data_IF_971164782183
#
_entry.id   IF_971164782183
#
_cell.length_a   1.000
_cell.length_b   1.000
_cell.length_c   1.000
_cell.angle_alpha   90.00
_cell.angle_beta   90.00
_cell.angle_gamma   90.00
#
_symmetry.space_group_name_H-M   'P 1'
#
loop_
_entity.id
_entity.type
_entity.pdbx_description
1 polymer ?
#
# COMPACT_ATOMS: atom_id res chain seq x y z
N UNK A 1 9.04 23.94 -9.70
CA UNK A 1 8.66 22.84 -9.42
C UNK A 1 7.96 21.70 -9.95
N UNK A 2 8.32 20.76 -11.01
CA UNK A 2 7.69 20.50 -11.74
C UNK A 2 6.71 19.13 -11.20
N UNK A 3 5.44 18.59 -12.13
CA UNK A 3 4.90 17.79 -11.06
C UNK A 3 5.30 16.51 -10.84
N UNK A 4 6.37 16.08 -11.76
CA UNK A 4 6.70 14.90 -10.98
C UNK A 4 7.79 14.91 -9.91
N UNK A 5 8.57 15.82 -10.02
CA UNK A 5 9.53 16.45 -8.83
C UNK A 5 8.65 16.51 -7.58
N UNK A 6 7.56 17.12 -7.56
CA UNK A 6 6.22 17.47 -6.65
C UNK A 6 5.81 15.97 -5.96
N UNK A 7 5.41 15.05 -6.89
CA UNK A 7 4.97 13.85 -6.50
C UNK A 7 5.90 13.00 -6.00
N UNK A 8 7.36 12.95 -6.19
CA UNK A 8 8.48 12.26 -5.58
C UNK A 8 8.24 12.80 -4.26
N UNK A 9 8.60 14.16 -4.20
CA UNK A 9 8.89 14.63 -2.95
C UNK A 9 7.75 14.15 -1.87
N UNK A 10 6.49 14.31 -2.14
CA UNK A 10 5.73 13.52 -1.33
C UNK A 10 5.30 12.73 -0.85
N UNK A 11 6.19 11.86 -1.75
CA UNK A 11 6.38 10.22 -1.35
C UNK A 11 7.21 9.99 -0.47
N UNK A 12 8.26 10.43 -0.67
CA UNK A 12 9.61 10.42 0.01
C UNK A 12 8.86 10.94 1.64
N UNK A 13 8.70 12.22 1.35
CA UNK A 13 7.82 12.71 3.11
C UNK A 13 6.91 11.79 3.59
N UNK A 14 6.26 10.84 2.99
CA UNK A 14 5.40 10.21 3.38
C UNK A 14 6.56 8.82 3.90
N UNK A 15 7.07 7.89 3.03
CA UNK A 15 8.03 7.46 3.39
C UNK A 15 8.78 7.50 4.54
N UNK A 16 9.50 8.49 4.56
CA UNK A 16 10.40 9.09 5.71
C UNK A 16 9.63 9.19 6.97
N UNK A 17 7.85 9.59 6.99
CA UNK A 17 7.36 9.12 8.21
C UNK A 17 6.98 7.92 8.54
N UNK A 18 6.85 6.69 7.62
CA UNK A 18 6.50 5.42 7.98
C UNK A 18 8.00 5.06 8.56
N UNK A 19 9.12 5.08 8.08
CA UNK A 19 10.15 4.61 8.85
C UNK A 19 10.07 5.47 9.78
N UNK A 20 10.53 6.69 10.16
CA UNK A 20 11.39 7.68 11.16
C UNK A 20 10.16 7.70 12.33
N UNK A 21 9.34 7.64 12.15
CA UNK A 21 8.02 8.06 13.36
C UNK A 21 7.21 6.32 13.21
N UNK A 22 6.87 5.66 13.04
CA UNK A 22 6.39 4.42 13.36
C UNK A 22 7.23 3.46 13.30
N UNK A 23 7.47 2.53 12.11
CA UNK A 23 8.55 1.09 11.99
C UNK A 23 9.70 1.28 12.90
N UNK A 24 10.61 2.33 13.22
CA UNK A 24 12.25 2.60 13.81
C UNK A 24 11.28 3.28 15.73
N UNK A 25 10.13 3.20 15.77
CA UNK A 25 9.53 3.66 17.05
C UNK A 25 8.87 2.61 17.95
N UNK A 26 8.08 1.77 16.87
CA UNK A 26 7.04 0.48 17.38
C UNK A 26 7.86 -0.69 17.30
N UNK A 27 8.37 -0.95 18.38
CA UNK A 27 9.27 -2.48 18.80
C UNK A 27 8.65 -3.59 17.90
N UNK A 28 9.12 -4.57 16.98
CA UNK A 28 8.66 -5.60 16.44
C UNK A 28 7.67 -6.25 16.55
N UNK A 29 7.84 -6.40 17.84
CA UNK A 29 7.28 -7.65 18.76
C UNK A 29 5.83 -7.10 18.89
N UNK A 30 5.86 -5.62 18.95
CA UNK A 30 4.41 -4.83 19.05
C UNK A 30 3.69 -4.43 17.76
N UNK A 31 4.34 -4.60 16.68
CA UNK A 31 3.48 -3.85 15.69
C UNK A 31 2.48 -4.92 14.77
N UNK A 32 2.42 -6.12 15.95
CA UNK A 32 1.00 -7.09 15.00
C UNK A 32 0.11 -6.61 16.28
N UNK A 33 0.08 -6.08 17.48
CA UNK A 33 -0.96 -5.49 18.71
C UNK A 33 -2.01 -4.22 17.79
N UNK A 34 -2.98 -5.07 18.11
CA UNK A 34 -4.37 -4.51 18.08
C UNK A 34 -4.85 -3.20 18.85
N UNK A 35 -5.19 -1.83 18.71
CA UNK A 35 -5.46 -0.74 19.28
C UNK A 35 -6.86 -1.40 18.94
N UNK A 36 -8.23 -0.84 20.29
CA UNK A 36 -9.28 -0.75 19.51
C UNK A 36 -10.27 0.10 18.59
N UNK A 37 -10.69 -0.52 17.49
CA UNK A 37 -11.38 0.26 16.45
C UNK A 37 -9.69 0.37 15.50
N UNK A 38 -9.25 -0.24 15.07
CA UNK A 38 -7.91 -0.51 14.37
C UNK A 38 -7.31 -1.62 14.06
N UNK A 39 -6.44 -1.51 12.94
CA UNK A 39 -5.75 -2.32 12.66
C UNK A 39 -4.44 -2.23 13.13
N UNK A 40 -3.60 -3.69 13.55
CA UNK A 40 -1.92 -3.69 13.84
C UNK A 40 -1.26 -2.65 12.85
N UNK A 41 -0.25 -2.45 12.90
CA UNK A 41 0.73 -1.73 12.29
C UNK A 41 1.29 -2.72 11.21
N UNK A 42 1.45 -4.15 11.80
CA UNK A 42 2.01 -5.27 10.42
C UNK A 42 0.96 -5.39 9.53
N UNK A 43 -0.38 -5.17 9.84
CA UNK A 43 -1.51 -5.07 8.85
C UNK A 43 -1.40 -4.28 7.99
N UNK A 44 -1.25 -2.39 8.32
CA UNK A 44 -1.71 -1.51 7.78
C UNK A 44 -0.58 -1.23 6.62
N UNK A 45 1.05 -1.60 7.00
CA UNK A 45 1.92 -1.98 6.43
C UNK A 45 1.78 -3.00 5.00
N UNK A 46 2.03 -3.84 5.38
CA UNK A 46 1.29 -4.92 4.41
C UNK A 46 0.21 -4.47 3.36
N UNK A 47 -1.14 -4.19 3.70
CA UNK A 47 -2.19 -3.95 3.09
C UNK A 47 -2.20 -2.16 2.22
N UNK A 48 -1.37 -1.38 2.65
CA UNK A 48 -0.79 -0.60 1.93
C UNK A 48 0.04 -0.59 1.06
N UNK A 49 0.80 -1.71 1.02
CA UNK A 49 1.96 -2.18 -0.41
C UNK A 49 1.32 -2.92 -1.12
N UNK A 50 0.38 -3.89 -1.04
CA UNK A 50 -0.65 -4.62 -1.52
C UNK A 50 -1.27 -3.56 -2.53
N UNK A 51 -2.03 -2.48 -1.84
CA UNK A 51 -2.82 -1.88 -2.53
C UNK A 51 -1.85 -0.85 -3.51
N UNK A 52 -1.10 -0.73 -3.60
CA UNK A 52 0.22 0.42 -3.99
C UNK A 52 0.88 -0.71 -5.38
N UNK A 53 1.38 -1.95 -4.85
CA UNK A 53 1.83 -2.84 -6.00
C UNK A 53 0.49 -3.34 -7.20
N UNK A 54 -0.69 -3.87 -6.85
CA UNK A 54 -1.90 -3.90 -7.43
C UNK A 54 -1.87 -2.50 -8.51
N UNK A 55 -2.32 -1.67 -7.80
CA UNK A 55 -2.26 -0.21 -8.52
C UNK A 55 -1.06 -0.02 -10.00
N UNK A 56 0.06 -0.28 -9.59
CA UNK A 56 1.53 -0.40 -10.54
C UNK A 56 1.58 -1.08 -11.60
N UNK A 57 0.81 -2.33 -11.11
CA UNK A 57 0.18 -3.56 -11.80
C UNK A 57 -1.03 -3.18 -13.47
N UNK A 58 -2.11 -2.12 -12.78
CA UNK A 58 -3.03 -1.39 -13.00
C UNK A 58 -2.29 -0.29 -14.15
N UNK A 59 -1.91 0.63 -13.80
CA UNK A 59 -0.94 1.46 -14.86
C UNK A 59 -0.09 0.59 -15.75
N UNK A 60 0.26 -0.56 -15.55
CA UNK A 60 1.17 -1.41 -16.75
C UNK A 60 2.68 -1.30 -16.63
N UNK A 61 2.76 -0.36 -15.24
CA UNK A 61 4.17 -0.43 -14.98
C UNK A 61 4.85 -2.01 -14.31
N UNK A 62 3.86 -3.02 -13.90
CA UNK A 62 4.00 -4.25 -14.09
C UNK A 62 3.22 -5.08 -15.09
N UNK A 63 3.69 -6.22 -15.04
CA UNK A 63 3.45 -7.26 -15.70
C UNK A 63 2.04 -7.64 -14.62
N UNK A 64 1.03 -8.19 -15.18
CA UNK A 64 0.02 -8.51 -14.34
C UNK A 64 0.39 -9.79 -14.00
N UNK A 65 1.26 -10.07 -13.23
CA UNK A 65 1.58 -11.53 -12.63
C UNK A 65 1.81 -11.85 -10.96
N UNK A 66 1.69 -12.44 -10.70
CA UNK A 66 2.02 -12.63 -9.36
C UNK A 66 3.23 -12.06 -8.66
N UNK A 67 2.91 -11.13 -7.84
CA UNK A 67 4.55 -10.20 -7.52
C UNK A 67 5.27 -11.32 -6.75
N UNK A 68 6.36 -11.75 -7.35
CA UNK A 68 6.99 -12.71 -6.60
C UNK A 68 7.59 -12.36 -5.20
N UNK A 69 7.79 -11.08 -4.74
CA UNK A 69 8.11 -10.53 -3.68
C UNK A 69 7.16 -11.30 -2.69
N UNK A 70 5.82 -11.58 -2.67
CA UNK A 70 4.87 -12.54 -1.59
C UNK A 70 5.78 -14.17 -2.17
N UNK A 71 5.98 -14.71 -2.24
CA UNK A 71 6.13 -15.78 -2.60
C UNK A 71 6.67 -16.69 -1.13
N UNK A 72 7.17 -15.77 -0.01
CA UNK A 72 7.99 -15.98 1.03
C UNK A 72 6.58 -15.75 1.68
N UNK A 73 5.84 -15.04 2.19
CA UNK A 73 4.92 -15.06 2.81
C UNK A 73 3.74 -15.93 2.52
N UNK A 74 3.05 -16.31 3.98
CA UNK A 74 2.42 -17.44 4.03
C UNK A 74 1.13 -17.82 2.89
N UNK A 75 0.86 -18.72 3.03
CA UNK A 75 0.25 -18.78 1.66
C UNK A 75 -1.44 -18.48 1.79
N UNK A 76 -1.90 -18.05 2.71
CA UNK A 76 -3.17 -17.18 3.14
C UNK A 76 -2.83 -15.53 2.63
N UNK A 77 -1.76 -14.91 2.47
CA UNK A 77 -1.44 -13.80 2.49
C UNK A 77 -1.53 -13.68 0.88
N UNK A 78 -1.09 -15.11 0.20
CA UNK A 78 -0.22 -14.17 -0.92
C UNK A 78 -1.62 -14.98 -2.02
N UNK A 79 -2.63 -15.03 -1.67
CA UNK A 79 -3.93 -14.67 -2.95
C UNK A 79 -4.01 -13.95 -3.25
N UNK A 80 -4.43 -13.74 -4.15
CA UNK A 80 -4.33 -12.18 -5.03
C UNK A 80 -5.21 -10.89 -4.46
N UNK A 81 -6.59 -11.10 -3.51
CA UNK A 81 -7.20 -10.92 -2.93
C UNK A 81 -6.86 -10.13 -1.26
N UNK A 82 -6.11 -10.88 -0.66
CA UNK A 82 -5.57 -11.28 0.48
C UNK A 82 -4.36 -10.06 0.68
N UNK A 83 -4.96 -8.61 1.27
CA UNK A 83 -4.15 -7.75 1.74
C UNK A 83 -5.12 -6.35 1.29
N UNK A 84 -5.84 -6.47 0.59
CA UNK A 84 -6.64 -5.33 -0.03
C UNK A 84 -7.73 -5.47 0.54
N UNK A 85 -8.62 -6.26 1.79
CA UNK A 85 -9.35 -5.95 2.55
C UNK A 85 -9.05 -4.63 3.47
N UNK A 86 -10.09 -3.95 3.75
CA UNK A 86 -10.36 -2.47 4.87
C UNK A 86 -9.34 -3.59 6.10
N UNK A 87 -10.09 -4.33 6.37
CA UNK A 87 -10.19 -4.95 8.20
C UNK A 87 -9.44 -6.03 7.84
N UNK A 88 -8.48 -5.72 8.70
CA UNK A 88 -7.68 -6.65 9.36
C UNK A 88 -7.89 -8.17 9.54
N UNK A 89 -6.97 -9.17 8.85
CA UNK A 89 -7.68 -11.07 8.88
C UNK A 89 -6.76 -11.48 9.79
N UNK A 90 -7.46 -12.63 10.28
CA UNK A 90 -7.28 -13.66 11.36
C UNK A 90 -6.00 -14.59 10.61
N UNK A 91 -5.38 -14.37 9.63
CA UNK A 91 -3.92 -14.83 9.10
C UNK A 91 -3.09 -13.77 9.02
N UNK A 92 -3.53 -12.59 9.35
CA UNK A 92 -2.16 -11.70 9.54
C UNK A 92 -1.20 -11.69 10.45
N UNK A 93 -1.75 -12.44 12.03
CA UNK A 93 -0.95 -12.96 12.97
C UNK A 93 -0.14 -13.80 12.54
N UNK A 94 0.12 -14.08 11.47
CA UNK A 94 1.38 -14.53 11.12
C UNK A 94 2.38 -13.95 10.36
N UNK A 95 1.44 -12.72 9.84
CA UNK A 95 2.89 -12.02 8.87
C UNK A 95 3.72 -11.26 10.00
N UNK A 96 5.59 -11.54 8.94
CA UNK A 96 6.28 -11.10 9.85
C UNK A 96 6.72 -9.43 9.67
N UNK A 97 6.93 -8.86 10.91
CA UNK A 97 6.87 -7.32 10.73
C UNK A 97 8.15 -6.92 9.94
N UNK A 98 9.24 -7.43 10.25
CA UNK A 98 10.59 -7.29 8.85
C UNK A 98 9.94 -7.72 7.78
N UNK A 99 9.52 -8.31 7.24
CA UNK A 99 9.16 -9.09 6.25
C UNK A 99 8.41 -8.08 5.51
N UNK A 100 7.28 -7.89 6.09
CA UNK A 100 6.08 -6.66 5.95
C UNK A 100 6.72 -5.57 5.54
N UNK A 101 7.93 -4.66 6.56
CA UNK A 101 8.44 -3.80 6.33
C UNK A 101 9.00 -3.70 5.15
N UNK A 102 10.05 -4.76 4.54
CA UNK A 102 10.74 -5.28 3.37
C UNK A 102 10.21 -4.78 1.99
N UNK A 103 9.26 -5.53 2.15
CA UNK A 103 8.25 -5.87 1.67
C UNK A 103 7.43 -4.07 0.87
N UNK A 104 7.11 -3.28 1.96
CA UNK A 104 6.79 -2.32 2.13
C UNK A 104 7.88 -1.32 1.54
N UNK A 105 8.93 -0.92 1.66
CA UNK A 105 9.53 0.03 1.25
C UNK A 105 10.38 -0.79 0.21
N UNK A 106 10.03 -2.29 -0.45
CA UNK A 106 10.32 -2.05 -2.26
C UNK A 106 9.21 -1.80 -2.65
N UNK A 107 8.34 -1.96 -2.73
CA UNK A 107 6.59 -1.02 -3.59
C UNK A 107 6.87 0.17 -3.02
N UNK A 108 7.35 0.65 -2.03
CA UNK A 108 7.26 2.28 -2.02
C UNK A 108 8.72 2.85 -3.12
N UNK A 109 9.57 1.87 -3.24
CA UNK A 109 10.82 2.27 -4.23
C UNK A 109 10.35 2.35 -5.57
N UNK A 110 9.57 1.29 -5.90
CA UNK A 110 8.71 1.40 -7.30
C UNK A 110 7.76 1.98 -7.81
N UNK A 111 7.46 2.44 -6.57
CA UNK A 111 6.02 3.73 -6.89
C UNK A 111 7.02 5.10 -6.93
N UNK A 112 7.79 4.96 -6.50
CA UNK A 112 8.67 5.88 -6.59
C UNK A 112 9.39 6.38 -8.01
N UNK A 113 9.94 5.28 -8.57
CA UNK A 113 10.37 5.52 -10.03
C UNK A 113 9.38 4.97 -11.12
N UNK A 114 8.49 4.70 -10.48
CA UNK A 114 7.34 5.30 -11.63
C UNK A 114 6.49 6.94 -11.36
N UNK A 115 6.38 7.05 -10.68
CA UNK A 115 6.15 8.62 -10.32
C UNK A 115 7.28 9.39 -11.09
N UNK A 116 8.11 9.35 -11.05
CA UNK A 116 9.46 9.52 -11.14
C UNK A 116 9.92 9.71 -13.05
N UNK A 117 9.14 8.89 -13.80
CA UNK A 117 9.06 8.40 -15.22
C UNK A 117 7.40 8.70 -15.68
N UNK A 118 6.42 9.33 -14.90
CA UNK A 118 5.34 9.76 -15.34
C UNK A 118 5.23 10.96 -16.00
N UNK A 119 4.51 10.91 -17.11
CA UNK A 119 4.34 11.98 -18.31
C UNK A 119 2.83 12.18 -17.74
N UNK A 120 2.56 13.37 -17.89
CA UNK A 120 1.88 14.24 -16.48
C UNK A 120 1.01 14.03 -18.18
N UNK A 121 1.21 14.66 -18.90
CA UNK A 121 0.14 14.03 -20.47
C UNK A 121 -0.75 12.49 -20.09
N UNK A 122 -0.22 11.68 -19.60
CA UNK A 122 -1.01 10.48 -19.62
C UNK A 122 -1.81 10.72 -18.14
N UNK A 123 -1.78 11.55 -17.87
CA UNK A 123 -2.85 11.57 -16.16
C UNK A 123 -4.03 11.64 -16.78
N UNK A 124 -4.91 11.79 -17.83
CA UNK A 124 -5.91 11.77 -18.01
C UNK A 124 -6.82 10.52 -19.36
N UNK A 125 -5.48 9.54 -18.89
CA UNK A 125 -5.66 8.43 -19.70
C UNK A 125 -6.47 7.47 -18.96
N UNK A 126 -7.11 6.57 -19.44
CA UNK A 126 -8.06 5.24 -18.75
C UNK A 126 -7.48 3.71 -19.19
N UNK A 127 -6.70 3.51 -18.02
CA UNK A 127 -6.53 1.86 -18.54
C UNK A 127 -8.01 1.66 -18.09
N UNK A 128 -7.48 0.26 -18.87
CA UNK A 128 -8.77 -1.16 -18.82
C UNK A 128 -8.72 -1.99 -16.98
N UNK A 129 -8.92 -0.83 -16.55
CA UNK A 129 -8.98 -1.05 -14.63
C UNK A 129 -9.65 -2.69 -14.64
N UNK A 130 -10.80 -2.70 -14.98
CA UNK A 130 -11.70 -4.44 -14.88
C UNK A 130 -10.65 -5.45 -16.05
N UNK A 131 -10.33 -5.01 -17.09
CA UNK A 131 -9.43 -6.19 -17.28
C UNK A 131 -8.18 -6.39 -16.80
N UNK A 132 -7.13 -5.43 -16.22
CA UNK A 132 -5.83 -5.59 -15.08
C UNK A 132 -6.58 -6.29 -14.23
N UNK A 133 -7.78 -5.89 -13.33
CA UNK A 133 -7.62 -6.55 -12.05
C UNK A 133 -8.67 -8.15 -11.93
N UNK A 134 -8.92 -8.66 -13.22
CA UNK A 134 -9.45 -9.75 -13.69
C UNK A 134 -8.20 -10.48 -13.82
N UNK A 135 -6.97 -9.79 -14.71
CA UNK A 135 -6.15 -10.92 -14.83
C UNK A 135 -5.11 -10.70 -13.62
N UNK A 136 -4.50 -9.96 -12.97
CA UNK A 136 -4.07 -10.27 -11.43
C UNK A 136 -5.37 -10.78 -10.73
N UNK A 137 -6.26 -11.72 -10.96
CA UNK A 137 -7.20 -12.82 -10.34
C UNK A 137 -7.78 -12.08 -9.07
N UNK A 138 -8.63 -10.54 -9.00
CA UNK A 138 -9.31 -9.95 -8.36
C UNK A 138 -10.77 -10.70 -8.41
N UNK A 139 -11.49 -11.44 -7.63
CA UNK A 139 -12.89 -11.56 -7.74
C UNK A 139 -13.80 -10.37 -7.32
N UNK A 140 -14.38 -10.00 -8.42
CA UNK A 140 -15.25 -8.77 -8.50
C UNK A 140 -16.57 -9.43 -8.00
N UNK A 141 -16.91 -10.13 -7.18
CA UNK A 141 -17.70 -10.30 -5.98
C UNK A 141 -17.18 -9.85 -5.07
N UNK A 142 -16.04 -10.32 -4.57
CA UNK A 142 -15.54 -10.02 -3.14
C UNK A 142 -14.89 -8.59 -3.16
N UNK A 143 -14.65 -8.04 -4.29
CA UNK A 143 -14.20 -6.62 -4.27
C UNK A 143 -14.76 -5.63 -5.23
N UNK A 144 -15.81 -5.71 -5.74
CA UNK A 144 -16.34 -4.94 -6.69
C UNK A 144 -16.66 -3.58 -6.39
N UNK A 145 -16.11 -3.04 -5.19
CA UNK A 145 -15.66 -1.69 -5.13
C UNK A 145 -14.32 -1.33 -5.46
N UNK A 146 -13.76 -2.19 -5.84
CA UNK A 146 -12.33 -2.07 -6.46
C UNK A 146 -12.33 -1.64 -8.03
N UNK A 147 -13.37 -2.72 -8.36
CA UNK A 147 -13.53 -2.34 -9.40
C UNK A 147 -14.17 -1.44 -10.08
N UNK A 148 -15.43 -0.63 -9.36
CA UNK A 148 -16.07 0.46 -9.56
C UNK A 148 -15.15 2.03 -8.95
N UNK A 149 -14.01 1.90 -8.25
CA UNK A 149 -13.63 3.05 -7.58
C UNK A 149 -12.25 3.77 -8.56
N UNK A 150 -11.92 2.80 -8.75
CA UNK A 150 -10.40 2.44 -9.74
C UNK A 150 -10.59 2.58 -10.93
N UNK A 151 -12.15 2.61 -11.82
CA UNK A 151 -12.58 2.75 -12.95
C UNK A 151 -12.14 4.33 -13.26
N UNK A 152 -11.57 4.87 -13.65
CA UNK A 152 -10.64 6.54 -13.31
C UNK A 152 -9.77 6.73 -14.21
N UNK A 153 -9.44 7.96 -14.42
CA UNK A 153 -8.10 8.40 -15.15
C UNK A 153 -6.96 7.96 -14.63
N UNK A 154 -5.57 7.63 -15.26
CA UNK A 154 -4.82 7.48 -14.33
C UNK A 154 -4.30 8.30 -13.20
N UNK A 155 -4.64 9.14 -13.25
CA UNK A 155 -4.56 10.44 -12.18
C UNK A 155 -5.15 10.10 -11.02
N UNK A 156 -6.02 9.98 -11.21
CA UNK A 156 -7.01 8.71 -9.72
C UNK A 156 -5.94 7.65 -8.93
N UNK A 157 -5.47 6.88 -10.01
CA UNK A 157 -4.76 5.65 -9.70
C UNK A 157 -3.17 6.43 -8.80
N UNK A 158 -2.61 7.44 -9.68
CA UNK A 158 -1.57 8.44 -8.74
C UNK A 158 -1.92 8.51 -7.45
N UNK A 159 -3.19 9.55 -7.17
CA UNK A 159 -3.07 10.88 -6.28
C UNK A 159 -3.95 9.56 -5.11
N UNK A 160 -4.82 8.37 -5.70
CA UNK A 160 -5.17 7.59 -4.56
C UNK A 160 -4.33 6.21 -3.80
N UNK A 161 -4.49 5.68 -4.73
CA UNK A 161 -3.85 4.00 -4.42
C UNK A 161 -2.19 4.30 -4.27
N UNK A 162 -1.58 5.15 -5.21
CA UNK A 162 0.11 5.23 -4.77
C UNK A 162 0.61 6.51 -3.99
N UNK A 163 -0.66 7.23 -3.69
CA UNK A 163 0.07 8.37 -2.69
C UNK A 163 -1.14 8.15 -1.38
N UNK A 164 -2.06 8.87 -1.98
CA UNK A 164 -3.00 9.03 -0.40
C UNK A 164 -3.18 7.96 0.60
N UNK A 165 -3.42 6.74 -0.32
CA UNK A 165 -3.56 5.67 0.22
C UNK A 165 -2.50 5.00 1.55
N UNK A 166 -1.36 5.29 0.81
CA UNK A 166 0.10 4.93 1.52
C UNK A 166 0.24 5.73 2.97
N UNK A 167 -0.34 7.57 2.20
CA UNK A 167 -0.45 8.54 3.33
C UNK A 167 -1.61 8.74 4.16
N UNK A 168 -2.91 7.83 4.06
CA UNK A 168 -3.52 7.95 5.24
C UNK A 168 -3.06 6.36 6.07
N UNK A 169 -2.83 5.60 5.92
CA UNK A 169 -2.34 4.58 6.47
C UNK A 169 -0.94 4.66 7.24
N UNK A 170 -0.10 5.93 6.71
CA UNK A 170 0.69 6.44 7.72
C UNK A 170 0.25 7.01 8.54
N UNK A 171 -0.84 7.61 8.54
CA UNK A 171 -1.67 8.89 9.56
C UNK A 171 -2.21 8.11 10.16
N UNK A 172 -3.22 6.95 10.06
CA UNK A 172 -3.40 5.97 11.42
C UNK A 172 -2.60 5.10 12.15
N UNK A 173 -1.56 4.98 11.34
CA UNK A 173 -0.42 3.84 12.15
C UNK A 173 0.13 4.81 13.12
N UNK A 174 0.25 6.22 12.70
CA UNK A 174 0.78 7.50 13.96
C UNK A 174 0.08 7.34 14.90
N UNK A 175 -1.21 7.53 14.55
CA UNK A 175 -2.55 6.75 15.30
C UNK A 175 -2.39 6.14 16.55
N UNK A 176 -1.98 4.91 16.02
CA UNK A 176 -2.16 3.42 16.67
C UNK A 176 -0.85 3.68 17.37
N UNK A 177 0.27 3.83 17.10
CA UNK A 177 1.29 4.20 18.10
C UNK A 177 1.14 4.96 19.20
N UNK A 178 0.66 6.15 19.25
CA UNK A 178 0.02 7.43 20.05
C UNK A 178 -0.64 6.28 20.97
N UNK A 179 -1.50 5.75 20.53
CA UNK A 179 -2.76 5.12 21.51
C UNK A 179 -2.17 3.97 22.30
N UNK A 180 -0.44 3.32 21.55
CA UNK A 180 0.07 2.35 22.10
C UNK A 180 0.82 3.19 23.58
N UNK A 181 0.64 4.18 23.45
CA UNK A 181 1.67 5.50 24.34
C UNK A 181 3.24 5.54 23.70
N UNK A 182 3.24 5.55 22.79
CA UNK A 182 4.69 5.39 21.91
C UNK A 182 4.56 6.81 21.34
N UNK A 183 4.11 7.77 21.46
CA UNK A 183 4.28 9.12 21.26
C UNK A 183 6.07 9.65 21.56
N UNK A 184 6.39 10.08 20.47
CA UNK A 184 7.78 11.05 21.02
C UNK A 184 7.40 12.36 21.29
N UNK A 185 6.40 13.01 21.28
CA UNK A 185 6.58 14.57 21.47
C UNK A 185 5.43 14.76 22.71
N UNK A 186 6.14 14.09 24.21
CA UNK A 186 5.86 13.63 25.26
C UNK A 186 6.17 15.64 25.99
#
# INVERSE_FOLDING_TARGET
>A
MDLTQWLVAELDDTSARLDGQILSIVPSERQGERMPGGNSITWATYHLARHASLALQVTGFYPLEADPRLAEFDPAATVPGSGLQEVEQPWAAALDAAEVAAFAGSVITDVREYLATLDGAALDDRPDVAAALRAAGIDETSFGWLYRMWDAPLGFLVRWPLLGHITNHVGEMIGTRNQMGLSPFR
#
